data_IF_226087915960
#
_entry.id   IF_226087915960
#
_cell.length_a   1.000
_cell.length_b   1.000
_cell.length_c   1.000
_cell.angle_alpha   90.00
_cell.angle_beta   90.00
_cell.angle_gamma   90.00
#
_symmetry.space_group_name_H-M   'P 1'
#
loop_
_entity.id
_entity.type
_entity.pdbx_description
1 polymer ?
#
# COMPACT_ATOMS: atom_id res chain seq x y z
N UNK A 1 -6.14 -36.78 26.91
CA UNK A 1 -6.99 -35.84 26.16
C UNK A 1 -7.26 -34.50 26.71
N UNK A 2 -6.60 -32.86 26.09
CA UNK A 2 -7.10 -31.93 26.31
C UNK A 2 -6.78 -31.50 24.95
N UNK A 3 -7.05 -31.10 24.37
CA UNK A 3 -7.31 -30.67 22.97
C UNK A 3 -6.82 -29.30 23.02
N UNK A 4 -5.36 -28.20 23.21
CA UNK A 4 -4.95 -27.78 22.75
C UNK A 4 -4.64 -27.20 21.46
N UNK A 5 -5.03 -27.57 20.60
CA UNK A 5 -4.47 -26.74 19.07
C UNK A 5 -3.38 -25.59 19.42
N UNK A 6 -2.36 -25.70 19.68
CA UNK A 6 -1.84 -24.18 19.14
C UNK A 6 -2.00 -23.91 18.07
N UNK A 7 -2.99 -23.15 17.14
CA UNK A 7 -2.78 -22.35 16.76
C UNK A 7 -1.56 -21.21 16.22
N UNK A 8 -1.39 -22.15 15.40
CA UNK A 8 0.10 -21.33 14.50
C UNK A 8 -0.61 -19.80 14.30
N UNK A 9 0.19 -19.13 15.36
CA UNK A 9 -1.08 -17.45 15.22
C UNK A 9 -0.42 -16.87 13.55
N UNK A 10 -0.99 -17.31 12.54
CA UNK A 10 -1.33 -16.29 10.97
C UNK A 10 -1.98 -15.01 11.32
N UNK A 11 -1.97 -14.39 13.17
CA UNK A 11 -2.53 -13.30 13.53
C UNK A 11 -0.76 -12.07 12.62
N UNK A 12 -1.49 -11.55 11.33
CA UNK A 12 -0.56 -10.83 10.59
C UNK A 12 -1.08 -11.73 9.13
N UNK A 13 -2.31 -10.85 8.70
CA UNK A 13 -2.87 -11.18 7.30
C UNK A 13 -2.05 -9.90 6.61
N UNK A 14 -1.44 -10.54 5.80
CA UNK A 14 -1.17 -9.98 4.91
C UNK A 14 -2.06 -8.75 4.04
N UNK A 15 -1.86 -7.45 4.68
CA UNK A 15 -2.52 -6.31 3.74
C UNK A 15 -2.13 -5.96 2.66
N UNK A 16 -0.73 -6.42 2.83
CA UNK A 16 -0.47 -6.16 1.14
C UNK A 16 -0.56 -7.05 0.32
N UNK A 17 -1.34 -8.20 0.53
CA UNK A 17 -2.01 -9.42 -0.74
C UNK A 17 -3.94 -8.57 -0.65
N UNK A 18 -4.45 -7.56 0.00
CA UNK A 18 -5.21 -7.26 -0.07
C UNK A 18 -5.76 -6.53 -1.19
N UNK A 19 -6.52 -6.83 -2.08
CA UNK A 19 -7.60 -6.33 -3.35
C UNK A 19 -8.11 -5.06 -2.82
N UNK A 20 -8.39 -4.22 -3.35
CA UNK A 20 -9.39 -2.97 -2.97
C UNK A 20 -10.32 -3.83 -3.78
N UNK A 21 -12.03 -3.58 -2.75
CA UNK A 21 -13.08 -4.23 -3.24
C UNK A 21 -13.61 -5.42 -2.09
N UNK A 22 -11.92 -6.05 -1.63
CA UNK A 22 -12.45 -7.40 -0.26
C UNK A 22 -13.26 -7.18 0.74
N UNK A 23 -13.85 -7.52 1.24
CA UNK A 23 -14.78 -6.95 2.19
C UNK A 23 -14.19 -7.62 3.82
N UNK A 24 -14.40 -6.93 4.81
CA UNK A 24 -13.60 -7.49 5.40
C UNK A 24 -14.42 -6.99 7.37
N UNK A 25 -13.91 -7.65 8.26
CA UNK A 25 -14.82 -7.72 9.27
C UNK A 25 -13.49 -6.80 10.64
N UNK A 26 -13.61 -5.94 10.50
CA UNK A 26 -13.04 -5.14 11.67
C UNK A 26 -13.45 -5.20 13.29
N UNK A 27 -12.36 -5.62 14.29
CA UNK A 27 -12.89 -6.07 15.50
C UNK A 27 -12.98 -4.82 16.07
N UNK A 28 -13.84 -4.70 17.57
CA UNK A 28 -13.90 -3.76 18.11
C UNK A 28 -12.14 -3.31 18.73
N UNK A 29 -12.20 -1.80 18.69
CA UNK A 29 -10.69 -1.31 19.22
C UNK A 29 -10.17 -1.24 18.10
N UNK A 30 -10.34 -1.67 16.69
CA UNK A 30 -9.07 -1.74 15.57
C UNK A 30 -9.41 -0.97 14.83
N UNK A 31 -8.37 -0.12 14.47
CA UNK A 31 -8.28 0.58 13.15
C UNK A 31 -8.31 2.13 13.73
N UNK A 32 -8.04 3.37 13.28
CA UNK A 32 -7.97 4.76 13.39
C UNK A 32 -8.75 5.49 12.47
N UNK A 33 -9.81 6.55 13.17
CA UNK A 33 -10.25 6.30 14.64
C UNK A 33 -10.93 4.47 14.65
N UNK A 34 -10.29 4.08 15.70
CA UNK A 34 -10.57 3.16 16.43
C UNK A 34 -12.35 2.61 16.17
N UNK A 35 -12.82 1.74 15.87
CA UNK A 35 -14.29 1.06 15.75
C UNK A 35 -14.46 0.66 17.15
N UNK A 36 -15.81 1.25 17.40
CA UNK A 36 -16.14 0.98 19.15
C UNK A 36 -17.06 -0.51 19.22
N UNK A 37 -17.22 -1.03 17.75
CA UNK A 37 -17.61 -2.72 17.48
C UNK A 37 -17.08 -3.50 16.38
N UNK A 38 -17.33 -4.43 16.33
CA UNK A 38 -17.09 -5.28 15.16
C UNK A 38 -18.22 -4.85 14.17
N UNK A 39 -17.46 -4.70 12.81
CA UNK A 39 -17.82 -3.62 11.87
C UNK A 39 -17.32 -4.22 11.01
N UNK A 40 -18.34 -4.04 9.75
CA UNK A 40 -17.93 -4.84 8.31
C UNK A 40 -18.19 -3.76 7.74
N UNK A 41 -16.61 -3.57 6.85
CA UNK A 41 -16.24 -2.82 5.82
C UNK A 41 -15.49 -3.23 4.63
N UNK A 42 -15.33 -2.23 3.47
CA UNK A 42 -14.91 -2.93 2.46
C UNK A 42 -13.36 -2.24 2.76
N UNK A 43 -12.25 -2.98 1.77
CA UNK A 43 -10.76 -2.24 1.76
C UNK A 43 -11.05 -0.79 0.44
N UNK A 44 -10.56 0.37 0.41
CA UNK A 44 -10.74 0.96 -0.57
C UNK A 44 -9.22 1.27 -1.15
N UNK A 45 -8.22 1.58 -0.49
CA UNK A 45 -6.68 1.49 -0.58
C UNK A 45 -5.92 0.76 0.42
N UNK A 46 -5.31 -0.20 -0.41
CA UNK A 46 -3.72 -0.43 -0.22
C UNK A 46 -2.55 -0.46 -0.21
N UNK A 47 -2.11 0.49 0.74
CA UNK A 47 -0.54 0.74 0.60
C UNK A 47 0.43 -0.12 1.53
N UNK A 48 1.34 0.37 1.16
CA UNK A 48 2.77 0.01 2.38
C UNK A 48 2.87 -0.24 3.60
N UNK A 49 2.38 1.22 3.88
CA UNK A 49 1.97 1.03 5.26
C UNK A 49 0.58 1.08 6.20
N UNK A 50 -0.50 1.38 5.84
CA UNK A 50 -2.01 1.07 5.48
C UNK A 50 -2.84 0.81 4.43
N UNK A 51 -3.89 -0.15 4.98
CA UNK A 51 -5.06 -0.13 4.48
C UNK A 51 -6.11 0.76 5.12
N UNK A 52 -7.50 1.12 3.59
CA UNK A 52 -7.89 2.19 4.01
C UNK A 52 -9.00 1.63 3.61
N UNK A 53 -10.19 2.03 4.15
CA UNK A 53 -11.31 0.97 4.14
C UNK A 53 -12.34 2.15 3.71
N UNK A 54 -13.84 2.03 2.98
CA UNK A 54 -14.64 2.68 2.44
C UNK A 54 -15.34 3.52 3.33
N UNK A 55 -15.25 3.22 5.03
CA UNK A 55 -16.02 3.52 5.54
C UNK A 55 -15.24 4.89 6.36
N UNK A 56 -13.71 4.78 6.05
CA UNK A 56 -12.66 5.87 6.39
C UNK A 56 -12.11 5.97 7.57
N UNK A 57 -11.73 4.36 7.81
CA UNK A 57 -11.17 3.82 8.72
C UNK A 57 -9.59 2.94 8.31
N UNK A 58 -8.29 3.38 8.79
CA UNK A 58 -7.32 3.32 8.33
C UNK A 58 -6.55 2.16 9.25
N UNK A 59 -6.16 1.21 8.71
CA UNK A 59 -5.84 -0.14 9.47
C UNK A 59 -4.29 -0.42 9.13
N UNK A 60 -4.00 -0.80 10.54
CA UNK A 60 -2.34 -0.61 10.73
C UNK A 60 -1.69 -1.89 9.46
N UNK A 61 -0.70 -2.35 9.19
CA UNK A 61 -0.32 -3.73 8.61
C UNK A 61 0.88 -4.00 9.92
N UNK A 62 1.25 -3.09 10.38
CA UNK A 62 2.35 -3.68 11.78
C UNK A 62 1.96 -3.94 13.13
N UNK A 63 0.58 -3.82 13.44
CA UNK A 63 0.03 -4.46 14.70
C UNK A 63 -0.33 -5.64 14.53
N UNK A 64 -0.47 -6.82 15.17
CA UNK A 64 -2.15 -7.82 14.95
C UNK A 64 -3.12 -7.25 15.20
N UNK A 65 -3.32 -6.39 13.99
CA UNK A 65 -4.55 -6.33 13.89
C UNK A 65 -5.70 -7.33 13.24
N UNK A 66 -6.78 -7.44 14.20
CA UNK A 66 -7.46 -8.73 14.14
C UNK A 66 -8.62 -8.35 12.93
N UNK A 67 -8.51 -8.50 11.83
CA UNK A 67 -9.44 -8.37 10.87
C UNK A 67 -9.58 -9.75 10.34
N UNK A 68 -10.89 -10.07 10.57
CA UNK A 68 -11.20 -11.72 9.45
C UNK A 68 -11.89 -11.25 8.41
N UNK A 69 -11.60 -11.83 7.33
CA UNK A 69 -11.90 -12.43 6.15
C UNK A 69 -12.91 -12.71 6.17
N UNK A 70 -14.11 -12.05 4.97
CA UNK A 70 -15.35 -12.81 4.74
C UNK A 70 -15.44 -13.57 3.66
N UNK A 71 -14.00 -13.66 3.15
CA UNK A 71 -14.46 -13.97 1.14
C UNK A 71 -15.11 -13.65 0.23
N UNK A 72 -15.80 -12.11 0.56
CA UNK A 72 -16.68 -11.65 -0.08
C UNK A 72 -15.79 -10.44 -1.07
N UNK A 73 -15.99 -10.19 -2.25
CA UNK A 73 -15.45 -9.15 -2.90
C UNK A 73 -16.32 -8.38 -3.75
N UNK A 74 -16.44 -6.94 -3.53
CA UNK A 74 -17.35 -6.56 -4.50
C UNK A 74 -16.91 -5.18 -5.39
N UNK A 75 -16.72 -5.39 -6.69
CA UNK A 75 -16.17 -4.48 -7.68
C UNK A 75 -16.67 -3.01 -7.48
N UNK A 76 -17.94 -2.55 -6.96
CA UNK A 76 -18.42 -1.40 -6.77
C UNK A 76 -19.41 -1.37 -5.17
N UNK A 77 -18.72 -0.41 -4.65
CA UNK A 77 -19.36 -0.46 -3.03
C UNK A 77 -19.29 1.24 -2.84
N UNK A 78 -20.35 1.76 -1.74
CA UNK A 78 -20.29 3.17 -1.60
C UNK A 78 -19.32 3.47 -0.82
N UNK A 79 -18.31 4.57 -0.93
CA UNK A 79 -17.01 5.17 -0.42
C UNK A 79 -17.83 6.11 0.09
N UNK A 80 -17.45 6.54 1.43
CA UNK A 80 -17.93 7.67 2.63
C UNK A 80 -17.19 9.10 1.82
N UNK A 81 -17.89 10.33 2.41
CA UNK A 81 -16.77 11.48 1.76
C UNK A 81 -15.44 11.28 2.59
N UNK A 82 -15.38 10.92 4.03
CA UNK A 82 -14.24 11.09 4.18
C UNK A 82 -13.03 10.13 4.07
N UNK A 83 -13.36 9.16 3.76
CA UNK A 83 -12.60 7.50 2.61
C UNK A 83 -12.35 8.51 1.41
N UNK A 84 -12.63 9.43 0.83
CA UNK A 84 -12.60 10.01 -0.71
C UNK A 84 -11.75 11.09 -0.23
N UNK A 85 -11.87 11.92 0.70
CA UNK A 85 -10.95 12.88 0.87
C UNK A 85 -9.56 12.31 1.03
N UNK A 86 -9.60 11.42 1.90
CA UNK A 86 -7.79 10.38 2.35
C UNK A 86 -7.43 10.18 1.03
N UNK A 87 -8.44 9.35 0.46
CA UNK A 87 -7.48 9.01 -1.08
C UNK A 87 -7.36 9.50 -1.81
N UNK A 88 -8.06 11.07 -2.38
CA UNK A 88 -7.65 11.66 -2.31
C UNK A 88 -6.36 12.97 -2.49
N UNK A 89 -6.09 12.73 -1.11
CA UNK A 89 -4.69 13.02 -0.19
C UNK A 89 -3.34 12.19 -0.54
N UNK A 90 -3.64 10.92 -0.71
CA UNK A 90 -3.29 10.00 -1.34
C UNK A 90 -2.61 9.72 -2.79
N UNK A 91 -3.28 10.21 -3.43
CA UNK A 91 -3.30 10.18 -4.39
C UNK A 91 -2.09 11.64 -5.68
N UNK A 92 -2.87 12.42 -4.60
CA UNK A 92 -1.78 14.18 -4.99
C UNK A 92 -0.60 13.93 -4.45
N UNK A 93 -0.40 13.18 -3.11
CA UNK A 93 1.13 12.75 -2.57
C UNK A 93 1.98 12.10 -3.84
N UNK A 94 1.22 10.47 -3.90
CA UNK A 94 1.83 10.03 -4.70
C UNK A 94 2.50 10.89 -6.85
N UNK A 95 1.24 11.37 -6.87
CA UNK A 95 1.66 12.43 -7.61
C UNK A 95 2.93 13.08 -8.15
N UNK A 96 2.95 13.63 -6.76
CA UNK A 96 3.92 14.83 -6.28
C UNK A 96 4.91 14.50 -6.45
N UNK A 97 5.33 12.78 -5.46
CA UNK A 97 6.54 12.17 -6.04
C UNK A 97 6.95 11.52 -6.74
N UNK A 98 5.62 11.03 -7.86
CA UNK A 98 6.50 10.96 -9.03
C UNK A 98 6.87 11.90 -10.17
N UNK A 99 6.63 12.95 -10.24
CA UNK A 99 6.85 14.57 -10.70
C UNK A 99 8.21 14.84 -10.11
N UNK A 100 8.37 14.52 -9.04
CA UNK A 100 9.59 14.94 -8.71
C UNK A 100 10.96 13.91 -8.64
N UNK A 101 10.65 12.57 -9.19
CA UNK A 101 11.41 11.31 -9.41
C UNK A 101 11.45 11.54 -10.85
N UNK A 102 10.57 12.26 -11.93
CA UNK A 102 10.79 12.55 -12.98
C UNK A 102 11.81 13.68 -13.95
N UNK A 103 11.64 14.58 -12.89
CA UNK A 103 13.00 15.55 -12.56
C UNK A 103 14.34 15.40 -12.82
N UNK A 104 14.67 13.91 -11.92
CA UNK A 104 15.60 13.72 -11.76
C UNK A 104 16.53 12.86 -12.61
N UNK A 105 15.67 12.47 -14.00
CA UNK A 105 16.23 11.48 -14.59
C UNK A 105 17.14 12.19 -15.39
N UNK A 106 18.60 11.71 -15.13
CA UNK A 106 19.51 12.64 -15.78
C UNK A 106 19.64 12.08 -16.97
N UNK A 107 19.00 13.12 -18.29
CA UNK A 107 19.67 12.90 -19.63
C UNK A 107 20.70 12.26 -20.07
N UNK A 108 20.39 10.77 -20.31
CA UNK A 108 21.56 10.03 -20.62
C UNK A 108 22.81 9.98 -21.96
N UNK A 109 22.11 11.21 -22.60
CA UNK A 109 23.19 11.66 -23.36
C UNK A 109 24.60 13.21 -23.07
N UNK A 110 23.71 13.65 -21.80
CA UNK A 110 24.74 14.42 -20.83
C UNK A 110 26.40 13.70 -20.87
N UNK A 111 26.08 12.33 -20.24
CA UNK A 111 27.63 11.89 -19.90
C UNK A 111 28.84 12.05 -20.98
N UNK A 112 28.51 12.63 -22.61
CA UNK A 112 29.26 12.77 -23.40
C UNK A 112 29.57 13.73 -23.98
N UNK A 113 29.30 14.74 -23.45
CA UNK A 113 30.21 16.00 -24.00
C UNK A 113 30.92 16.57 -22.51
N UNK A 114 32.21 16.16 -23.20
CA UNK A 114 33.35 16.62 -22.58
C UNK A 114 34.36 15.81 -22.18
N UNK A 115 34.21 14.36 -22.22
CA UNK A 115 35.44 13.64 -22.57
C UNK A 115 36.20 13.46 -23.60
N UNK A 116 36.90 14.32 -23.44
CA UNK A 116 38.16 14.46 -24.97
C UNK A 116 39.00 13.47 -24.65
N UNK A 117 38.33 11.64 -24.60
CA UNK A 117 39.24 10.48 -24.86
C UNK A 117 40.25 10.63 -25.80
N UNK A 118 41.38 10.70 -25.90
CA UNK A 118 42.48 10.98 -26.27
C UNK A 118 42.04 8.92 -26.90
N UNK A 119 42.77 9.31 -28.54
CA UNK A 119 42.33 8.08 -29.64
C UNK A 119 43.82 7.11 -28.85
N UNK A 120 43.50 5.77 -28.86
CA UNK A 120 44.17 4.93 -28.62
C UNK A 120 45.40 4.83 -29.62
N UNK A 121 46.74 5.21 -29.65
CA UNK A 121 47.83 5.31 -30.79
C UNK A 121 47.78 3.73 -31.21
N UNK A 122 47.56 3.05 -32.30
CA UNK A 122 47.68 2.05 -33.02
C UNK A 122 49.18 1.92 -33.62
N UNK A 123 49.96 0.94 -32.72
CA UNK A 123 51.31 1.18 -33.20
C UNK A 123 51.14 0.10 -34.66
N UNK A 124 51.97 0.40 -35.79
CA UNK A 124 51.59 -0.32 -37.02
C UNK A 124 53.10 -1.73 -36.49
N UNK A 125 52.28 -2.86 -36.83
CA UNK A 125 52.94 -4.53 -36.72
C UNK A 125 54.26 -4.27 -37.52
#
# INVERSE_FOLDING_TARGET
MCAGNYFSSNLGIIISQMTPGTEVIILAGEGIPAVEKETVDIILVVTDIYALTAGGIRLSPMANSDIIFTERHFDKFPICDKARQIQAEVQAYEAALLAELELDDPDPTQKFKGLNIPNPTVEPE
#
